data_IF_934555840300
#
_entry.id   IF_934555840300
#
_cell.length_a   1.000
_cell.length_b   1.000
_cell.length_c   1.000
_cell.angle_alpha   90.00
_cell.angle_beta   90.00
_cell.angle_gamma   90.00
#
_symmetry.space_group_name_H-M   'P 1'
#
loop_
_entity.id
_entity.type
_entity.pdbx_description
1 polymer ?
#
# COMPACT_ATOMS: atom_id res chain seq x y z
N UNK A 1 -25.80 8.93 -2.15
CA UNK A 1 -25.31 9.26 -0.87
C UNK A 1 -26.12 8.47 0.05
N UNK A 2 -25.49 7.02 0.96
CA UNK A 2 -26.49 6.42 1.57
C UNK A 2 -27.27 6.97 2.64
N UNK A 3 -28.08 6.71 2.69
CA UNK A 3 -29.07 7.33 3.58
C UNK A 3 -28.44 7.42 4.96
N UNK A 4 -28.04 8.55 5.56
CA UNK A 4 -27.57 8.93 7.33
C UNK A 4 -26.23 9.39 7.23
N UNK A 5 -25.59 9.03 6.45
CA UNK A 5 -24.21 9.28 6.25
C UNK A 5 -23.74 10.97 5.58
N UNK A 6 -23.26 11.84 6.41
CA UNK A 6 -23.01 13.47 6.10
C UNK A 6 -21.60 13.26 6.56
N UNK A 7 -20.93 13.93 4.91
CA UNK A 7 -19.29 14.50 5.28
C UNK A 7 -19.05 15.84 4.97
N UNK A 8 -18.29 16.63 6.02
CA UNK A 8 -18.07 17.96 5.92
C UNK A 8 -16.51 18.47 5.84
N UNK A 9 -16.30 19.25 5.76
CA UNK A 9 -15.11 20.08 5.69
C UNK A 9 -14.95 20.86 6.95
N UNK A 10 -14.37 20.54 7.64
CA UNK A 10 -14.32 21.39 9.57
C UNK A 10 -12.82 21.60 9.70
N UNK A 11 -12.43 22.28 10.93
CA UNK A 11 -11.30 22.61 11.35
C UNK A 11 -11.06 22.02 12.33
N UNK A 12 -9.82 21.40 12.70
CA UNK A 12 -9.55 20.92 14.43
C UNK A 12 -9.05 22.10 15.25
N UNK A 13 -8.89 22.03 16.32
CA UNK A 13 -8.70 22.79 17.29
C UNK A 13 -7.38 23.65 16.64
N UNK A 14 -5.98 22.95 16.03
CA UNK A 14 -4.96 23.88 15.58
C UNK A 14 -5.17 24.46 14.58
N UNK A 15 -6.56 24.64 13.90
CA UNK A 15 -6.85 25.10 12.37
C UNK A 15 -6.01 24.45 11.16
N UNK A 16 -6.08 23.21 11.24
CA UNK A 16 -5.75 21.79 10.75
C UNK A 16 -6.87 21.85 9.84
N UNK A 17 -7.36 21.72 8.31
CA UNK A 17 -8.53 21.43 7.69
C UNK A 17 -8.40 19.79 7.47
N UNK A 18 -9.67 19.49 8.17
CA UNK A 18 -10.37 18.11 8.11
C UNK A 18 -11.37 17.88 7.93
N UNK A 19 -11.75 16.51 7.27
CA UNK A 19 -12.79 15.57 6.74
C UNK A 19 -13.67 14.98 7.79
N UNK A 20 -14.69 15.44 8.36
CA UNK A 20 -15.47 14.63 9.07
C UNK A 20 -16.74 14.39 8.39
N UNK A 21 -16.37 12.76 8.48
CA UNK A 21 -17.72 11.73 8.51
C UNK A 21 -18.54 11.34 9.24
N UNK A 22 -19.74 11.68 9.49
CA UNK A 22 -20.68 11.77 10.55
C UNK A 22 -21.70 10.45 10.05
N UNK A 23 -22.12 9.57 10.92
CA UNK A 23 -23.34 8.62 10.50
C UNK A 23 -24.42 8.72 11.38
N UNK A 24 -26.01 8.95 11.23
CA UNK A 24 -26.62 9.05 12.28
C UNK A 24 -27.32 8.20 13.11
N UNK A 25 -26.92 6.28 12.63
CA UNK A 25 -27.26 5.49 13.47
C UNK A 25 -26.16 4.15 13.16
N UNK A 26 -25.47 3.54 13.84
CA UNK A 26 -24.35 2.48 14.21
C UNK A 26 -22.83 2.63 14.04
N UNK A 27 -22.23 2.14 13.37
CA UNK A 27 -20.41 1.83 13.64
C UNK A 27 -20.02 2.55 11.76
N UNK A 28 -19.25 3.24 12.20
CA UNK A 28 -18.90 3.76 10.68
C UNK A 28 -17.71 2.56 9.91
N UNK A 29 -18.10 2.23 9.12
CA UNK A 29 -17.23 1.01 8.68
C UNK A 29 -16.01 1.61 7.62
N UNK A 30 -14.67 1.00 7.32
CA UNK A 30 -13.68 1.40 6.54
C UNK A 30 -14.42 1.37 5.03
N UNK A 31 -15.20 0.53 4.53
CA UNK A 31 -15.93 0.08 3.68
C UNK A 31 -16.93 1.47 3.12
N UNK A 32 -17.49 1.97 3.85
CA UNK A 32 -18.60 2.60 3.65
C UNK A 32 -17.70 4.72 3.72
N UNK A 33 -16.71 4.44 4.38
CA UNK A 33 -15.98 5.80 4.34
C UNK A 33 -15.14 5.40 3.04
N UNK A 34 -14.40 4.68 2.72
CA UNK A 34 -14.06 4.40 1.29
C UNK A 34 -14.88 5.01 0.34
N UNK A 35 -16.30 4.56 0.11
CA UNK A 35 -17.59 4.73 -0.64
C UNK A 35 -18.12 5.98 -0.77
N UNK A 36 -18.01 6.45 0.44
CA UNK A 36 -18.44 8.23 0.64
C UNK A 36 -17.36 9.14 0.01
N UNK A 37 -15.79 8.62 0.23
CA UNK A 37 -14.77 9.70 -0.38
C UNK A 37 -14.87 9.23 -1.74
N UNK A 38 -15.06 8.18 -2.67
CA UNK A 38 -15.12 8.07 -3.68
C UNK A 38 -16.20 8.09 -4.62
N UNK A 39 -17.22 8.34 -4.25
CA UNK A 39 -18.48 8.41 -5.07
C UNK A 39 -19.65 9.46 -4.47
N UNK A 40 -19.04 9.89 -2.49
CA UNK A 40 -19.48 11.52 -2.28
C UNK A 40 -19.48 12.10 -3.23
N UNK A 41 -20.67 13.63 -3.29
CA UNK A 41 -20.71 14.39 -3.89
C UNK A 41 -19.66 15.06 -5.29
N UNK A 42 -20.09 14.11 -6.30
CA UNK A 42 -19.33 14.03 -7.69
C UNK A 42 -18.04 13.76 -7.48
N UNK A 43 -17.80 13.33 -6.70
CA UNK A 43 -15.78 12.95 -6.59
C UNK A 43 -14.88 14.12 -6.16
N UNK A 44 -16.10 14.96 -5.43
CA UNK A 44 -14.97 16.05 -5.10
C UNK A 44 -14.72 15.78 -3.44
N UNK A 45 -14.24 14.56 -3.14
CA UNK A 45 -13.61 13.94 -2.04
C UNK A 45 -12.74 13.09 -2.66
N UNK A 46 -12.24 12.89 -3.39
CA UNK A 46 -10.80 12.08 -4.32
C UNK A 46 -10.02 12.76 -3.49
N UNK A 47 -9.20 12.08 -2.84
CA UNK A 47 -7.75 12.39 -2.31
C UNK A 47 -7.40 11.17 -1.68
N UNK A 48 -6.05 11.36 -0.38
CA UNK A 48 -5.57 10.29 0.25
C UNK A 48 -5.38 10.99 1.34
N UNK A 49 -6.47 10.06 2.68
CA UNK A 49 -6.48 10.89 3.87
C UNK A 49 -5.64 9.83 4.82
N UNK A 50 -5.35 10.39 6.24
CA UNK A 50 -4.67 9.71 6.97
C UNK A 50 -6.32 9.53 8.25
N UNK A 51 -6.51 8.89 8.94
CA UNK A 51 -7.19 8.30 10.18
C UNK A 51 -6.13 8.34 11.06
N UNK A 52 -6.45 9.02 12.24
CA UNK A 52 -5.71 9.47 13.98
C UNK A 52 -6.44 8.22 14.57
N UNK A 53 -6.37 7.07 15.15
CA UNK A 53 -7.20 6.22 15.97
C UNK A 53 -6.48 6.71 17.42
N UNK A 54 -7.34 7.01 18.09
CA UNK A 54 -7.14 7.17 19.41
C UNK A 54 -7.64 6.08 19.93
N UNK A 55 -7.00 5.73 20.73
CA UNK A 55 -7.55 4.40 21.78
C UNK A 55 -7.25 4.43 23.00
N UNK A 56 -7.10 5.74 23.31
CA UNK A 56 -6.43 6.03 24.78
C UNK A 56 -7.86 5.47 25.89
N UNK A 57 -7.60 5.24 26.74
CA UNK A 57 -8.87 5.46 27.73
C UNK A 57 -9.90 6.33 28.20
N UNK A 58 -9.19 7.32 27.44
CA UNK A 58 -10.38 8.45 27.79
C UNK A 58 -11.03 8.38 26.08
N UNK A 59 -11.30 7.53 25.47
CA UNK A 59 -12.27 7.26 24.82
C UNK A 59 -12.95 6.08 25.22
N UNK A 60 -12.27 5.14 25.81
CA UNK A 60 -13.28 4.21 26.66
C UNK A 60 -14.59 4.68 27.38
N UNK A 61 -15.55 5.40 27.09
CA UNK A 61 -16.27 5.68 27.79
C UNK A 61 -16.63 5.70 29.15
N UNK A 62 -16.07 6.32 29.79
CA UNK A 62 -16.20 6.70 31.31
C UNK A 62 -17.49 7.18 31.90
N UNK A 63 -18.22 5.88 32.03
CA UNK A 63 -19.49 5.84 33.16
C UNK A 63 -20.27 6.57 33.39
N UNK A 64 -21.17 6.34 32.02
CA UNK A 64 -23.02 6.49 32.78
C UNK A 64 -23.67 7.69 33.23
N UNK A 65 -23.02 8.49 33.72
CA UNK A 65 -23.91 9.63 34.54
C UNK A 65 -23.93 11.39 33.35
N UNK A 66 -23.71 11.00 31.98
CA UNK A 66 -23.99 12.00 31.16
C UNK A 66 -25.15 11.92 30.15
N UNK A 67 -25.43 10.32 30.06
CA UNK A 67 -26.39 9.34 28.97
C UNK A 67 -28.17 9.98 28.96
N UNK A 68 -28.10 11.50 30.14
CA UNK A 68 -29.47 11.84 29.92
C UNK A 68 -30.32 12.32 28.77
N UNK A 69 -29.31 13.55 28.14
CA UNK A 69 -29.97 14.31 27.23
C UNK A 69 -29.04 14.22 25.52
N UNK A 70 -29.56 14.31 24.97
CA UNK A 70 -29.62 14.11 23.23
C UNK A 70 -29.09 12.68 22.75
N UNK A 71 -30.14 12.12 22.15
CA UNK A 71 -30.00 11.01 21.41
C UNK A 71 -28.40 10.64 20.67
N UNK A 72 -27.79 10.40 20.98
CA UNK A 72 -26.47 9.96 20.50
C UNK A 72 -26.06 9.64 19.13
N UNK A 73 -24.95 11.13 18.65
CA UNK A 73 -25.26 10.87 16.95
C UNK A 73 -23.93 9.78 17.00
N UNK A 74 -24.79 9.28 15.85
CA UNK A 74 -23.67 7.81 15.66
C UNK A 74 -22.15 8.31 14.97
N UNK A 75 -21.38 7.15 14.91
CA UNK A 75 -20.02 7.17 15.12
C UNK A 75 -19.72 7.98 13.99
N UNK A 76 -18.14 8.57 14.40
CA UNK A 76 -18.09 9.85 13.55
C UNK A 76 -15.76 9.50 13.50
N UNK A 77 -16.02 10.00 12.19
CA UNK A 77 -14.31 9.86 11.82
C UNK A 77 -14.21 11.17 11.36
N UNK A 78 -12.77 11.48 12.08
CA UNK A 78 -12.38 12.65 11.43
C UNK A 78 -10.82 12.33 10.25
N UNK A 79 -10.68 12.32 9.22
CA UNK A 79 -10.13 12.38 8.48
C UNK A 79 -8.83 13.32 8.21
N UNK A 80 -7.89 13.28 7.78
CA UNK A 80 -6.57 14.47 7.55
C UNK A 80 -6.28 14.41 6.25
N UNK A 81 -6.67 15.50 4.87
CA UNK A 81 -6.57 14.94 3.91
C UNK A 81 -4.51 15.49 3.98
N UNK A 82 -4.01 14.50 3.08
CA UNK A 82 -2.88 15.01 2.76
C UNK A 82 -2.75 15.16 0.89
N UNK A 83 -2.19 16.71 1.24
CA UNK A 83 -1.60 17.24 -0.13
C UNK A 83 -0.36 17.07 -0.33
N UNK A 84 0.45 17.53 -1.33
CA UNK A 84 1.76 17.40 -1.77
C UNK A 84 2.80 18.47 -1.38
N UNK A 85 3.63 18.59 -0.33
CA UNK A 85 4.15 19.88 0.08
C UNK A 85 3.53 20.40 1.45
N UNK A 86 2.10 20.13 1.89
CA UNK A 86 1.56 20.73 2.97
C UNK A 86 2.30 19.64 4.78
N UNK A 87 2.21 20.62 5.38
CA UNK A 87 3.00 20.25 6.63
C UNK A 87 2.40 18.86 7.11
N UNK A 88 2.76 17.66 7.84
CA UNK A 88 2.19 16.75 8.07
C UNK A 88 1.54 17.15 9.42
N UNK A 89 0.24 16.38 9.37
CA UNK A 89 -1.00 16.97 10.64
C UNK A 89 -0.63 16.29 11.74
N UNK A 90 0.54 14.80 11.73
CA UNK A 90 1.22 14.40 12.67
C UNK A 90 2.49 14.75 13.34
N UNK A 91 3.35 15.16 12.86
CA UNK A 91 4.85 15.77 13.36
C UNK A 91 4.74 17.04 12.22
N UNK A 92 4.47 17.99 11.59
CA UNK A 92 4.25 19.34 11.33
C UNK A 92 5.53 19.54 10.60
N UNK A 93 5.85 18.06 9.89
CA UNK A 93 7.43 17.99 8.87
C UNK A 93 6.90 18.25 7.42
N UNK A 94 7.21 18.81 6.53
CA UNK A 94 6.70 19.18 5.26
C UNK A 94 6.81 17.75 4.17
N UNK A 95 5.19 17.45 4.37
CA UNK A 95 4.98 15.79 3.65
C UNK A 95 6.15 16.41 2.31
N UNK A 96 6.83 15.19 2.33
CA UNK A 96 7.54 14.85 1.16
C UNK A 96 7.05 15.23 -0.10
N UNK A 97 7.79 16.13 -0.98
CA UNK A 97 7.07 16.49 -2.89
C UNK A 97 6.54 14.79 -3.75
N UNK A 98 7.06 14.08 -2.97
CA UNK A 98 7.20 12.87 -3.38
C UNK A 98 6.35 11.85 -2.51
N UNK A 99 5.00 11.53 -3.07
CA UNK A 99 4.87 10.59 -2.55
C UNK A 99 5.23 8.82 -1.94
N UNK A 100 5.38 8.05 -0.87
CA UNK A 100 6.22 7.07 -1.23
C UNK A 100 5.72 6.13 0.61
N UNK A 101 6.33 4.89 0.20
CA UNK A 101 5.56 3.86 1.04
C UNK A 101 6.37 3.87 2.40
N UNK A 102 5.89 4.03 3.71
CA UNK A 102 6.60 4.12 4.72
C UNK A 102 7.37 2.71 5.35
N UNK A 103 6.92 1.31 4.75
CA UNK A 103 7.88 0.45 5.00
C UNK A 103 8.90 -0.12 3.86
N UNK A 104 8.75 0.41 2.19
CA UNK A 104 10.05 0.34 2.30
C UNK A 104 10.79 1.27 1.04
N UNK A 105 10.31 2.78 1.51
CA UNK A 105 10.59 4.04 0.68
C UNK A 105 10.22 4.23 -1.07
N UNK A 106 9.51 3.45 -1.37
CA UNK A 106 9.14 2.93 -2.93
C UNK A 106 8.03 4.62 -2.99
N UNK A 107 8.43 5.19 -4.10
CA UNK A 107 7.48 6.14 -4.54
C UNK A 107 6.08 6.12 -4.87
N UNK A 108 4.78 6.31 -4.71
CA UNK A 108 2.97 6.15 -4.90
C UNK A 108 2.49 6.38 -5.93
N UNK A 109 3.36 7.75 -5.95
CA UNK A 109 3.65 8.18 -7.55
C UNK A 109 3.89 7.57 -8.74
N UNK A 110 3.35 7.50 -9.55
CA UNK A 110 3.53 6.62 -10.88
C UNK A 110 4.03 7.68 -11.84
N UNK A 111 5.30 8.07 -11.65
CA UNK A 111 6.19 8.97 -12.68
C UNK A 111 6.20 8.28 -14.08
N UNK A 112 5.51 8.44 -14.55
CA UNK A 112 5.37 7.86 -15.96
C UNK A 112 6.23 6.70 -16.39
N UNK A 113 5.27 5.46 -16.26
CA UNK A 113 5.73 4.20 -16.23
C UNK A 113 6.61 4.39 -18.27
N UNK A 114 7.98 4.66 -17.70
CA UNK A 114 9.26 4.10 -18.28
C UNK A 114 8.93 2.39 -18.30
N UNK A 115 9.26 1.96 -19.64
CA UNK A 115 9.51 0.49 -19.35
C UNK A 115 10.79 0.47 -18.45
N UNK A 116 11.67 1.06 -18.46
CA UNK A 116 13.00 0.87 -17.90
C UNK A 116 12.80 1.26 -15.92
N UNK A 117 11.98 2.13 -15.66
CA UNK A 117 11.50 2.23 -14.19
C UNK A 117 10.90 1.27 -13.92
N UNK A 118 10.30 0.74 -14.65
CA UNK A 118 9.39 -0.53 -13.96
C UNK A 118 9.85 -1.57 -13.96
N UNK A 119 10.97 -2.25 -15.03
CA UNK A 119 12.15 -2.98 -15.09
C UNK A 119 12.96 -2.65 -13.73
N UNK A 120 13.25 -1.67 -13.36
CA UNK A 120 13.93 -1.15 -12.53
C UNK A 120 13.33 -2.01 -10.73
N UNK A 121 11.82 -1.86 -11.03
CA UNK A 121 10.89 -1.72 -9.86
C UNK A 121 10.90 -3.28 -9.91
N UNK A 122 10.56 -4.14 -11.04
CA UNK A 122 10.12 -5.16 -11.12
C UNK A 122 11.73 -6.13 -10.49
N UNK A 123 13.03 -5.64 -10.94
CA UNK A 123 13.98 -6.23 -10.34
C UNK A 123 14.68 -5.90 -8.66
N UNK A 124 13.89 -4.97 -8.12
CA UNK A 124 13.66 -4.56 -6.73
C UNK A 124 13.05 -5.61 -5.91
N UNK A 125 12.23 -5.75 -6.52
CA UNK A 125 10.63 -6.83 -5.52
C UNK A 125 11.69 -8.27 -6.14
N UNK A 126 11.86 -8.60 -7.55
CA UNK A 126 12.68 -10.24 -7.39
C UNK A 126 13.59 -10.40 -6.39
N UNK A 127 14.51 -9.36 -5.98
CA UNK A 127 16.13 -9.16 -5.44
C UNK A 127 15.74 -9.24 -4.04
N UNK A 128 14.32 -8.19 -3.28
CA UNK A 128 13.58 -8.26 -2.01
C UNK A 128 13.34 -9.82 -1.45
N UNK A 129 12.83 -10.30 -2.59
CA UNK A 129 12.32 -11.80 -2.63
C UNK A 129 13.33 -12.68 -2.04
N UNK A 130 14.22 -12.60 -2.98
CA UNK A 130 15.47 -13.88 -3.29
C UNK A 130 15.99 -13.77 -2.03
N UNK A 131 16.22 -12.31 -1.00
CA UNK A 131 17.03 -12.54 -0.12
C UNK A 131 16.10 -12.28 1.21
N UNK A 132 14.85 -12.60 0.99
CA UNK A 132 14.10 -13.21 2.23
C UNK A 132 14.66 -14.48 2.88
N UNK A 133 15.03 -14.34 4.03
CA UNK A 133 15.47 -15.79 4.71
C UNK A 133 14.46 -16.44 5.26
N UNK A 134 12.94 -16.39 5.06
CA UNK A 134 11.84 -17.16 5.04
C UNK A 134 11.26 -17.81 3.97
N UNK A 135 12.11 -17.47 2.93
CA UNK A 135 12.03 -17.66 1.79
C UNK A 135 12.40 -18.99 0.89
N UNK A 136 11.40 -19.50 0.32
CA UNK A 136 11.79 -21.13 0.06
C UNK A 136 12.88 -21.25 -1.30
N UNK A 137 13.22 -22.41 -1.14
CA UNK A 137 14.49 -21.97 -2.64
C UNK A 137 13.69 -22.01 -3.81
N UNK A 138 12.96 -23.33 -3.67
CA UNK A 138 11.58 -23.23 -5.14
C UNK A 138 10.79 -21.44 -5.19
N UNK A 139 10.46 -20.55 -4.53
CA UNK A 139 10.48 -19.73 -4.25
C UNK A 139 11.34 -18.42 -4.85
N UNK A 140 12.31 -18.85 -4.29
CA UNK A 140 13.82 -17.83 -4.75
C UNK A 140 14.09 -17.80 -6.49
N UNK A 141 13.49 -19.22 -6.40
CA UNK A 141 14.09 -19.68 -8.17
C UNK A 141 12.81 -19.41 -8.77
N UNK A 142 11.35 -18.97 -8.69
CA UNK A 142 10.60 -18.64 -8.73
C UNK A 142 10.20 -16.84 -9.09
N UNK A 143 10.87 -16.29 -8.40
CA UNK A 143 11.06 -14.61 -8.38
C UNK A 143 12.30 -14.25 -9.48
N UNK A 144 13.51 -15.18 -9.68
CA UNK A 144 14.45 -14.69 -10.50
C UNK A 144 14.11 -14.98 -11.82
N UNK A 145 13.19 -16.40 -12.17
CA UNK A 145 13.05 -16.51 -13.51
C UNK A 145 11.25 -15.56 -14.06
N UNK A 146 10.45 -15.11 -12.95
CA UNK A 146 9.79 -14.46 -13.49
C UNK A 146 10.13 -13.02 -13.81
N UNK A 147 11.47 -12.29 -13.15
CA UNK A 147 11.91 -11.05 -13.75
C UNK A 147 12.53 -11.44 -14.97
N UNK A 148 12.99 -12.67 -15.11
CA UNK A 148 14.23 -12.91 -16.64
C UNK A 148 12.87 -12.64 -17.43
N UNK A 149 11.64 -13.84 -17.02
CA UNK A 149 10.84 -13.39 -18.42
C UNK A 149 10.08 -12.14 -18.71
N UNK A 150 9.92 -10.95 -17.36
CA UNK A 150 9.80 -9.81 -17.40
C UNK A 150 10.66 -8.93 -18.50
N UNK A 151 11.43 -9.08 -18.71
CA UNK A 151 12.96 -8.75 -19.28
C UNK A 151 12.69 -9.00 -20.82
N UNK A 152 12.65 -10.47 -21.06
CA UNK A 152 12.44 -11.24 -22.18
C UNK A 152 11.08 -10.41 -22.73
N UNK A 153 10.04 -10.31 -22.30
CA UNK A 153 8.79 -9.65 -22.46
C UNK A 153 8.92 -8.23 -23.21
N UNK A 154 9.63 -7.41 -22.15
CA UNK A 154 9.69 -5.78 -22.21
C UNK A 154 10.99 -6.08 -23.92
N UNK A 155 11.56 -7.39 -24.29
CA UNK A 155 12.26 -7.01 -25.39
C UNK A 155 11.07 -7.75 -26.84
N UNK A 156 10.36 -8.84 -26.36
CA UNK A 156 9.48 -8.93 -27.55
C UNK A 156 8.84 -7.51 -27.46
N UNK A 157 7.97 -7.04 -26.75
CA UNK A 157 7.33 -5.90 -27.40
C UNK A 157 8.22 -4.55 -27.91
N UNK A 158 9.51 -4.57 -28.13
CA UNK A 158 10.18 -3.67 -28.73
C UNK A 158 10.46 -2.46 -27.80
N UNK A 159 10.55 -2.88 -26.81
CA UNK A 159 10.25 -1.48 -25.56
C UNK A 159 11.66 -1.34 -25.17
N UNK A 160 12.86 -2.41 -25.00
CA UNK A 160 14.04 -2.61 -25.22
C UNK A 160 15.31 -3.11 -26.39
N UNK A 161 15.86 -2.64 -26.04
CA UNK A 161 16.81 -3.47 -27.68
C UNK A 161 17.45 -4.55 -26.91
N UNK A 162 17.73 -5.59 -27.94
CA UNK A 162 18.88 -7.14 -27.88
C UNK A 162 20.21 -6.41 -26.90
N UNK A 163 20.68 -5.82 -27.08
CA UNK A 163 21.98 -4.90 -26.26
C UNK A 163 21.37 -5.08 -24.94
N UNK A 164 20.47 -4.26 -24.30
CA UNK A 164 19.93 -4.10 -23.15
C UNK A 164 19.38 -4.94 -22.14
N UNK A 165 18.92 -6.03 -22.88
CA UNK A 165 18.05 -7.44 -22.81
C UNK A 165 19.77 -8.11 -22.11
N UNK A 166 20.63 -7.87 -23.13
CA UNK A 166 22.02 -8.56 -22.09
C UNK A 166 22.02 -7.91 -20.95
N UNK A 167 22.65 -6.62 -20.67
CA UNK A 167 22.94 -5.65 -19.85
C UNK A 167 22.04 -6.41 -18.68
N UNK A 168 20.81 -6.28 -18.72
CA UNK A 168 19.81 -6.42 -17.49
C UNK A 168 20.09 -8.15 -17.15
N UNK A 169 20.45 -9.19 -18.06
CA UNK A 169 20.93 -10.27 -17.46
C UNK A 169 22.06 -10.73 -16.36
N UNK A 170 22.87 -9.78 -16.76
CA UNK A 170 24.39 -9.87 -16.31
C UNK A 170 24.17 -8.89 -14.99
N UNK A 171 23.16 -8.11 -14.83
CA UNK A 171 22.64 -7.13 -13.67
C UNK A 171 22.50 -8.48 -12.90
N UNK A 172 21.55 -9.21 -13.66
CA UNK A 172 20.50 -10.33 -12.65
C UNK A 172 21.16 -11.07 -12.39
N UNK A 173 22.85 -11.86 -13.12
CA UNK A 173 23.44 -13.00 -12.78
C UNK A 173 23.83 -13.46 -11.29
N UNK A 174 24.46 -11.95 -10.28
CA UNK A 174 24.62 -12.45 -8.86
C UNK A 174 23.68 -12.85 -8.15
N UNK A 175 22.22 -12.55 -8.37
CA UNK A 175 21.14 -13.23 -7.84
C UNK A 175 20.57 -14.02 -7.94
N UNK A 176 21.39 -15.37 -8.92
CA UNK A 176 20.86 -16.22 -9.08
C UNK A 176 20.99 -17.21 -8.23
N UNK A 177 19.73 -18.09 -7.40
CA UNK A 177 20.02 -18.95 -6.69
C UNK A 177 20.31 -20.14 -6.67
N UNK A 178 21.56 -20.44 -6.04
CA UNK A 178 22.23 -21.61 -6.44
C UNK A 178 20.87 -23.11 -6.13
N UNK A 179 21.02 -23.88 -7.20
CA UNK A 179 20.10 -24.86 -7.75
C UNK A 179 20.87 -26.12 -6.71
N UNK A 180 20.44 -26.30 -5.22
CA UNK A 180 20.41 -27.61 -4.68
C UNK A 180 19.55 -28.69 -5.52
N UNK A 181 19.70 -29.08 -6.24
CA UNK A 181 18.76 -30.19 -7.14
C UNK A 181 18.87 -31.50 -5.54
N UNK A 182 17.65 -31.99 -5.01
CA UNK A 182 18.03 -32.85 -4.38
C UNK A 182 18.52 -34.12 -5.60
N UNK A 183 19.86 -34.46 -4.97
CA UNK A 183 20.66 -35.81 -5.65
C UNK A 183 19.47 -36.81 -5.04
N UNK A 184 18.44 -37.04 -6.00
CA UNK A 184 17.72 -38.51 -5.84
C UNK A 184 18.45 -39.36 -5.64
N UNK A 185 18.37 -39.74 -4.15
CA UNK A 185 19.19 -41.15 -3.85
C UNK A 185 18.34 -42.39 -3.93
N UNK A 186 18.95 -42.99 -5.07
CA UNK A 186 18.83 -44.42 -5.45
C UNK A 186 18.09 -45.31 -3.97
N UNK A 187 16.39 -45.35 -4.36
CA UNK A 187 15.55 -46.06 -3.80
C UNK A 187 16.17 -47.56 -4.27
N UNK A 188 16.94 -48.54 -4.01
CA UNK A 188 16.75 -49.90 -4.24
C UNK A 188 15.73 -50.40 -3.99
N UNK A 189 15.09 -51.86 -4.62
CA UNK A 189 14.54 -52.46 -4.79
C UNK A 189 13.28 -52.82 -3.73
N UNK A 190 11.92 -52.66 -4.47
CA UNK A 190 10.94 -53.84 -3.45
C UNK A 190 9.99 -54.62 -4.85
N UNK A 191 9.83 -55.27 -4.75
CA UNK A 191 8.60 -56.60 -5.72
C UNK A 191 8.52 -56.28 -6.85
N UNK A 192 8.45 -57.47 -7.95
CA UNK A 192 7.67 -58.96 -7.86
C UNK A 192 8.83 -59.76 -8.71
#
# INVERSE_FOLDING_TARGET
MKRGISINRDYDYQGIPCVVIKKKRGKLTLPEITDTLHYGDRQCWVGRYVILLDCTEVTMGGNGCLDMMDEDPGDAVVLYQLEEGEPCPVCNASLPPFQYCPTCGSAWAENGTNIETLLAAMQQEASRSIKNPGASEASRLAWYWSHIGSIDLARQLDLISEKRRQELYEEMRPLKPAITVPVDTEGVNRNE
#
